data_IF_462011038509
#
_entry.id   IF_462011038509
#
_cell.length_a   1.000
_cell.length_b   1.000
_cell.length_c   1.000
_cell.angle_alpha   90.00
_cell.angle_beta   90.00
_cell.angle_gamma   90.00
#
_symmetry.space_group_name_H-M   'P 1'
#
loop_
_entity.id
_entity.type
_entity.pdbx_description
1 polymer ?
#
# COMPACT_ATOMS: atom_id res chain seq x y z
N UNK A 1 -7.62 17.59 45.66
CA UNK A 1 -8.34 17.07 44.08
C UNK A 1 -8.68 16.13 44.27
N UNK A 2 -9.29 16.16 42.90
CA UNK A 2 -10.74 15.08 42.35
C UNK A 2 -10.57 13.70 42.30
N UNK A 3 -11.54 13.13 43.10
CA UNK A 3 -11.43 11.32 43.03
C UNK A 3 -11.89 11.13 41.52
N UNK A 4 -10.73 10.97 40.59
CA UNK A 4 -11.57 10.67 39.35
C UNK A 4 -12.12 9.40 39.37
N UNK A 5 -11.68 8.54 40.31
CA UNK A 5 -12.91 6.79 40.48
C UNK A 5 -14.27 7.33 40.81
N UNK A 6 -14.77 8.52 41.49
CA UNK A 6 -16.01 8.75 42.14
C UNK A 6 -16.67 9.59 40.81
N UNK A 7 -15.63 10.52 40.41
CA UNK A 7 -15.98 11.02 38.97
C UNK A 7 -16.85 10.04 37.56
N UNK A 8 -15.63 8.87 37.70
CA UNK A 8 -16.06 7.77 36.49
C UNK A 8 -17.05 6.76 37.10
N UNK A 9 -17.93 6.85 38.22
CA UNK A 9 -18.59 5.82 38.87
C UNK A 9 -20.12 6.47 39.15
N UNK A 10 -19.93 7.90 38.74
CA UNK A 10 -21.13 8.91 39.66
C UNK A 10 -21.99 8.86 38.34
N UNK A 11 -23.36 8.97 38.93
CA UNK A 11 -24.68 9.27 37.91
C UNK A 11 -24.44 10.09 36.60
N UNK A 12 -23.93 10.84 37.19
CA UNK A 12 -23.76 12.01 35.51
C UNK A 12 -22.89 11.40 34.87
N UNK A 13 -21.94 10.78 34.90
CA UNK A 13 -21.08 9.82 34.17
C UNK A 13 -21.49 9.22 33.19
N UNK A 14 -22.53 8.29 33.93
CA UNK A 14 -23.23 6.87 33.36
C UNK A 14 -24.78 7.55 32.61
N UNK A 15 -24.92 8.59 33.14
CA UNK A 15 -25.86 9.61 32.29
C UNK A 15 -25.48 10.65 31.01
N UNK A 16 -24.56 10.76 30.63
CA UNK A 16 -23.45 11.27 29.80
C UNK A 16 -23.24 10.22 28.74
N UNK A 17 -22.49 8.79 29.04
CA UNK A 17 -22.16 7.72 28.34
C UNK A 17 -23.86 7.25 27.47
N UNK A 18 -25.10 7.35 28.47
CA UNK A 18 -26.16 6.85 27.79
C UNK A 18 -26.59 8.02 26.87
N UNK A 19 -26.57 9.19 26.73
CA UNK A 19 -26.07 10.18 25.70
C UNK A 19 -25.59 9.82 24.63
N UNK A 20 -24.11 9.70 24.86
CA UNK A 20 -23.48 9.42 23.75
C UNK A 20 -23.82 8.19 23.02
N UNK A 21 -24.08 6.66 23.87
CA UNK A 21 -24.85 6.10 23.08
C UNK A 21 -26.00 6.08 22.12
N UNK A 22 -27.13 7.01 23.07
CA UNK A 22 -27.94 7.39 21.60
C UNK A 22 -27.75 8.22 20.56
N UNK A 23 -26.64 9.39 20.89
CA UNK A 23 -26.13 9.60 19.67
C UNK A 23 -25.49 9.18 18.87
N UNK A 24 -24.49 8.39 18.89
CA UNK A 24 -23.93 7.05 18.00
C UNK A 24 -25.04 6.10 17.44
N UNK A 25 -26.13 5.44 17.83
CA UNK A 25 -26.81 4.69 17.50
C UNK A 25 -27.88 5.69 16.33
N UNK A 26 -28.20 6.77 16.81
CA UNK A 26 -29.26 7.56 15.62
C UNK A 26 -27.83 8.25 14.19
N UNK A 27 -26.53 8.53 14.71
CA UNK A 27 -26.16 9.13 13.70
C UNK A 27 -24.79 8.37 12.76
N UNK A 28 -24.44 6.97 13.62
CA UNK A 28 -23.42 6.25 13.09
C UNK A 28 -24.44 5.39 11.70
N UNK A 29 -23.60 5.17 10.68
CA UNK A 29 -24.06 3.88 10.01
C UNK A 29 -25.12 2.87 10.36
N UNK A 30 -26.32 2.47 10.09
CA UNK A 30 -26.93 1.38 10.44
C UNK A 30 -26.24 -0.22 10.57
N UNK A 31 -25.35 -0.59 9.62
CA UNK A 31 -24.60 -1.79 9.44
C UNK A 31 -23.06 -1.81 9.58
N UNK A 32 -22.46 -1.40 10.67
CA UNK A 32 -21.14 -1.49 10.61
C UNK A 32 -21.03 -2.93 11.17
N UNK A 33 -19.63 -3.67 10.99
CA UNK A 33 -19.18 -4.84 11.08
C UNK A 33 -18.83 -4.43 12.87
N UNK A 34 -19.26 -5.57 13.34
CA UNK A 34 -18.97 -5.29 15.23
C UNK A 34 -17.99 -6.71 15.31
N UNK A 35 -18.00 -7.77 14.61
CA UNK A 35 -16.76 -8.55 14.90
C UNK A 35 -15.97 -8.67 13.45
N UNK A 36 -15.06 -7.79 13.89
CA UNK A 36 -13.89 -7.53 13.61
C UNK A 36 -12.64 -7.23 14.22
N UNK A 37 -11.45 -7.69 13.32
CA UNK A 37 -10.12 -7.50 14.00
C UNK A 37 -9.52 -6.54 14.42
N UNK A 38 -8.92 -6.14 14.95
CA UNK A 38 -8.57 -4.79 15.15
C UNK A 38 -7.51 -4.67 14.32
N UNK A 39 -7.27 -3.27 13.62
CA UNK A 39 -6.13 -2.67 12.64
C UNK A 39 -4.54 -3.18 13.46
N UNK A 40 -4.70 -2.58 14.48
CA UNK A 40 -3.27 -2.85 15.01
C UNK A 40 -2.68 -4.37 15.63
N UNK A 41 -3.79 -5.45 15.29
CA UNK A 41 -3.59 -6.96 15.49
C UNK A 41 -3.40 -7.30 14.06
N UNK A 42 -3.69 -6.60 13.10
CA UNK A 42 -3.60 -7.40 11.68
C UNK A 42 -2.18 -6.67 11.17
N UNK A 43 -2.01 -5.22 11.58
CA UNK A 43 -0.53 -4.59 11.40
C UNK A 43 0.38 -4.56 12.12
N UNK A 44 0.41 -4.73 12.99
CA UNK A 44 1.64 -4.72 14.42
C UNK A 44 1.84 -5.75 15.06
N UNK A 45 0.80 -6.77 15.45
CA UNK A 45 1.12 -7.82 16.03
C UNK A 45 1.28 -9.17 15.71
N UNK A 46 2.27 -9.39 15.77
CA UNK A 46 3.09 -10.81 15.44
C UNK A 46 3.86 -10.91 13.97
N UNK A 47 3.13 -11.88 12.83
CA UNK A 47 3.46 -11.33 11.09
C UNK A 47 2.83 -10.42 10.81
N UNK A 48 3.15 -9.57 9.79
CA UNK A 48 1.81 -8.63 9.15
C UNK A 48 0.83 -9.66 8.12
N UNK A 49 -0.55 -8.86 8.16
CA UNK A 49 -1.31 -10.30 7.70
C UNK A 49 -1.89 -9.61 6.47
N UNK A 50 -0.74 -9.50 5.71
CA UNK A 50 -1.01 -8.69 4.40
C UNK A 50 -2.50 -9.18 4.07
N UNK A 51 -2.49 -10.54 3.68
CA UNK A 51 -4.08 -11.03 2.68
C UNK A 51 -4.74 -10.88 3.42
N UNK A 52 -4.90 -11.04 4.68
CA UNK A 52 -6.38 -10.55 5.53
C UNK A 52 -6.23 -9.22 5.35
N UNK A 53 -5.13 -8.20 5.36
CA UNK A 53 -5.67 -6.46 5.45
C UNK A 53 -6.38 -6.52 3.80
N UNK A 54 -5.62 -6.89 2.47
CA UNK A 54 -5.85 -6.85 1.21
C UNK A 54 -7.55 -6.83 1.24
N UNK A 55 -8.06 -8.27 1.61
CA UNK A 55 -9.33 -8.65 1.81
C UNK A 55 -10.43 -7.76 2.67
N UNK A 56 -10.44 -6.98 3.90
CA UNK A 56 -10.89 -6.39 4.34
C UNK A 56 -11.03 -5.05 3.34
N UNK A 57 -9.94 -4.34 3.20
CA UNK A 57 -10.00 -3.34 1.97
C UNK A 57 -10.57 -3.44 0.26
N UNK A 58 -10.49 -5.16 0.21
CA UNK A 58 -11.37 -5.15 -1.19
C UNK A 58 -13.13 -5.55 -0.84
N UNK A 59 -13.23 -5.84 0.20
CA UNK A 59 -14.61 -6.06 0.83
C UNK A 59 -15.64 -4.42 0.63
N UNK A 60 -16.84 -5.10 0.87
CA UNK A 60 -17.50 -3.49 0.30
C UNK A 60 -18.63 -3.32 1.72
N UNK A 61 -18.10 -4.24 3.09
CA UNK A 61 -18.14 -3.95 4.35
C UNK A 61 -18.20 -2.64 5.00
N UNK A 62 -19.27 -2.18 5.71
CA UNK A 62 -19.14 -0.82 6.00
C UNK A 62 -18.15 -1.08 7.85
N UNK A 63 -17.12 -0.35 8.40
CA UNK A 63 -16.50 -0.68 9.47
C UNK A 63 -16.86 0.59 9.85
N UNK A 64 -16.33 0.67 11.05
CA UNK A 64 -16.48 2.09 11.72
C UNK A 64 -15.37 3.14 11.01
N UNK A 65 -15.35 4.38 11.24
CA UNK A 65 -14.78 5.42 10.63
C UNK A 65 -13.22 5.68 11.01
N UNK A 66 -12.53 5.22 9.82
CA UNK A 66 -11.05 5.01 9.80
C UNK A 66 -10.44 4.04 9.82
N UNK A 67 -11.09 2.82 9.93
CA UNK A 67 -10.89 1.67 10.20
C UNK A 67 -9.90 1.44 8.91
N UNK A 68 -10.42 1.59 7.82
CA UNK A 68 -10.00 1.23 6.31
C UNK A 68 -8.55 2.16 5.66
N UNK A 69 -8.74 3.30 6.48
CA UNK A 69 -8.04 4.20 6.66
C UNK A 69 -6.87 3.53 6.88
N UNK A 70 -6.36 3.67 7.68
CA UNK A 70 -5.42 3.11 8.64
C UNK A 70 -4.70 1.74 8.31
N UNK A 71 -5.82 1.01 8.26
CA UNK A 71 -5.45 -0.57 7.04
C UNK A 71 -4.85 -0.04 5.80
N UNK A 72 -5.25 1.16 4.81
CA UNK A 72 -4.50 1.07 3.35
C UNK A 72 -3.34 2.20 3.65
N UNK A 73 -3.47 2.49 4.72
CA UNK A 73 -1.99 3.14 4.97
C UNK A 73 -0.65 2.32 5.73
N UNK A 74 -1.32 1.27 6.53
CA UNK A 74 -0.60 0.18 6.64
C UNK A 74 0.20 -0.65 5.94
N UNK A 75 -0.61 -0.84 4.87
CA UNK A 75 -0.61 -1.68 3.54
C UNK A 75 0.31 -1.31 2.66
N UNK A 76 0.01 0.57 2.38
CA UNK A 76 1.54 0.97 2.05
C UNK A 76 2.90 0.92 2.10
N UNK A 77 2.61 1.44 3.19
CA UNK A 77 4.08 1.16 4.16
C UNK A 77 4.48 -0.63 3.99
N UNK A 78 3.66 -1.11 4.30
CA UNK A 78 4.30 -2.54 3.96
C UNK A 78 4.52 -2.78 2.70
N UNK A 79 4.16 -2.33 1.24
CA UNK A 79 4.47 -2.43 0.08
C UNK A 79 5.91 -1.87 -0.47
N UNK A 80 6.36 -0.61 0.35
CA UNK A 80 7.11 -0.21 0.04
C UNK A 80 8.37 -0.85 0.99
N UNK A 81 8.29 -1.35 2.33
CA UNK A 81 9.05 -1.79 3.23
C UNK A 81 8.39 -2.66 3.79
N UNK A 82 8.39 -3.90 3.67
CA UNK A 82 7.63 -5.45 4.31
C UNK A 82 8.32 -5.36 5.39
N UNK A 83 9.85 -5.41 5.36
CA UNK A 83 10.44 -5.67 6.59
C UNK A 83 10.72 -4.36 8.12
N UNK A 84 10.00 -3.86 7.47
CA UNK A 84 10.02 -2.06 8.64
C UNK A 84 8.77 -2.17 9.28
N UNK A 85 8.29 -2.66 10.48
CA UNK A 85 7.29 -2.10 11.19
C UNK A 85 7.24 -0.76 11.30
N UNK A 86 7.99 -0.11 11.74
CA UNK A 86 8.31 1.39 11.68
C UNK A 86 7.08 2.17 11.18
N UNK A 87 7.55 2.07 9.81
CA UNK A 87 6.91 2.36 8.69
C UNK A 87 6.06 2.63 8.61
N UNK A 88 5.36 1.23 8.82
CA UNK A 88 3.81 1.15 8.91
C UNK A 88 3.15 1.51 9.90
N UNK A 89 3.83 1.61 11.03
CA UNK A 89 2.92 2.02 12.29
C UNK A 89 2.88 3.90 12.36
N UNK A 90 3.90 4.33 11.64
CA UNK A 90 4.09 5.53 11.72
C UNK A 90 3.26 6.36 10.61
N UNK A 91 2.71 5.48 9.31
CA UNK A 91 1.83 5.73 8.34
C UNK A 91 0.41 5.82 8.89
N UNK A 92 0.46 4.48 9.98
CA UNK A 92 -0.95 4.61 10.59
C UNK A 92 -1.39 5.51 11.24
N UNK A 93 -0.30 6.31 12.19
CA UNK A 93 -0.62 7.48 12.92
C UNK A 93 -0.80 8.14 11.99
N UNK A 94 0.08 8.61 10.89
CA UNK A 94 -1.02 9.95 10.33
C UNK A 94 -2.05 9.86 9.57
N UNK A 95 -2.56 8.31 9.20
CA UNK A 95 -3.76 8.36 8.62
C UNK A 95 -4.86 8.19 9.72
N UNK A 96 -4.18 7.59 11.34
CA UNK A 96 -5.33 8.18 12.42
C UNK A 96 -5.33 9.88 12.21
N UNK A 97 -4.57 10.35 12.54
CA UNK A 97 -4.63 11.82 12.91
C UNK A 97 -5.34 12.55 11.48
N UNK A 98 -5.00 11.98 10.28
CA UNK A 98 -5.79 12.91 9.22
C UNK A 98 -6.99 12.55 9.53
N UNK A 99 -7.37 11.21 10.12
CA UNK A 99 -9.08 11.27 10.35
C UNK A 99 -9.87 11.37 10.94
N UNK A 100 -8.65 11.88 12.20
CA UNK A 100 -9.47 13.03 13.41
C UNK A 100 -9.56 14.63 12.52
N UNK A 101 -8.12 14.77 12.01
CA UNK A 101 -8.47 16.29 11.45
C UNK A 101 -9.79 16.86 10.72
N UNK A 102 -10.18 15.79 10.07
CA UNK A 102 -10.99 15.41 9.06
C UNK A 102 -12.28 15.38 9.50
N UNK A 103 -12.54 14.99 10.68
CA UNK A 103 -13.78 14.61 11.60
C UNK A 103 -13.73 16.24 12.41
N UNK A 104 -13.26 16.77 12.82
CA UNK A 104 -12.88 18.44 12.84
C UNK A 104 -13.63 19.11 11.90
N UNK A 105 -13.19 18.74 11.01
CA UNK A 105 -13.19 19.81 9.39
C UNK A 105 -14.25 19.99 8.84
N UNK A 106 -15.31 18.92 9.19
CA UNK A 106 -16.46 18.69 8.97
C UNK A 106 -17.73 19.08 10.17
N UNK A 107 -16.68 19.37 10.79
CA UNK A 107 -17.86 20.43 11.61
C UNK A 107 -17.61 21.86 11.04
N UNK A 108 -16.87 22.28 10.17
CA UNK A 108 -16.80 23.85 9.93
C UNK A 108 -16.21 24.27 10.15
N UNK A 109 -15.51 26.14 10.07
CA UNK A 109 -14.65 27.18 10.81
C UNK A 109 -15.66 27.14 12.00
N UNK A 110 -15.89 27.18 13.28
CA UNK A 110 -16.24 28.01 14.55
C UNK A 110 -15.24 27.35 15.37
N UNK A 111 -15.47 28.25 16.55
CA UNK A 111 -14.99 28.70 18.11
C UNK A 111 -15.49 27.15 18.78
N UNK A 112 -14.31 26.43 19.39
CA UNK A 112 -14.21 25.15 19.70
C UNK A 112 -15.35 25.15 21.16
N UNK A 113 -15.93 24.17 21.49
CA UNK A 113 -17.28 24.19 22.35
C UNK A 113 -17.22 22.53 22.40
N UNK A 114 -17.88 22.03 23.97
CA UNK A 114 -17.91 21.20 23.82
C UNK A 114 -18.60 20.29 23.25
N UNK A 115 -19.74 21.01 22.58
CA UNK A 115 -20.88 20.14 21.48
C UNK A 115 -20.08 19.90 20.19
N UNK A 116 -19.01 20.55 20.22
CA UNK A 116 -18.20 20.28 18.63
C UNK A 116 -17.10 19.26 19.25
N UNK A 117 -16.51 19.25 19.77
CA UNK A 117 -15.33 18.16 20.67
C UNK A 117 -16.08 17.13 20.34
N UNK A 118 -17.13 17.08 21.18
CA UNK A 118 -18.26 15.39 21.13
C UNK A 118 -18.47 15.12 20.36
N UNK A 119 -19.04 15.85 19.12
CA UNK A 119 -19.41 15.23 17.79
C UNK A 119 -18.44 14.81 16.94
N UNK A 120 -17.15 15.77 17.10
CA UNK A 120 -15.91 15.28 16.11
C UNK A 120 -15.44 13.77 17.04
N UNK A 121 -14.89 13.86 18.13
CA UNK A 121 -14.15 12.88 19.23
C UNK A 121 -15.50 11.83 19.01
N UNK A 122 -16.54 12.07 19.17
CA UNK A 122 -17.13 10.71 19.59
C UNK A 122 -17.88 10.29 18.50
N UNK A 123 -18.79 10.77 17.70
CA UNK A 123 -20.05 10.41 16.63
C UNK A 123 -18.98 10.57 15.68
N UNK A 124 -18.12 11.47 14.95
CA UNK A 124 -17.72 11.30 14.03
C UNK A 124 -16.52 10.29 13.69
N UNK A 125 -15.43 10.75 14.64
CA UNK A 125 -14.30 9.35 14.75
C UNK A 125 -14.57 8.39 15.14
N UNK A 126 -15.61 8.31 16.36
CA UNK A 126 -16.08 7.04 17.23
C UNK A 126 -15.09 6.30 18.43
N UNK A 127 -15.95 6.07 19.24
CA UNK A 127 -15.49 5.22 20.46
C UNK A 127 -14.65 3.91 19.75
N UNK A 128 -14.88 3.20 18.98
CA UNK A 128 -14.26 2.27 18.19
C UNK A 128 -12.90 2.56 18.16
N UNK A 129 -12.86 3.60 17.34
CA UNK A 129 -11.50 4.09 16.69
C UNK A 129 -10.60 4.31 17.96
N UNK A 130 -11.04 5.35 18.99
CA UNK A 130 -9.95 5.83 19.82
C UNK A 130 -9.62 4.68 20.53
N UNK A 131 -10.46 3.17 21.07
CA UNK A 131 -9.87 2.27 21.81
C UNK A 131 -9.32 1.56 20.87
N UNK A 132 -9.63 1.14 19.41
CA UNK A 132 -8.79 0.21 18.73
C UNK A 132 -7.41 0.85 17.97
N UNK A 133 -7.67 1.84 18.01
CA UNK A 133 -6.49 2.75 17.01
C UNK A 133 -5.85 3.63 17.80
N UNK A 134 -6.28 4.70 18.39
CA UNK A 134 -6.07 5.77 18.87
C UNK A 134 -4.86 5.34 19.96
N UNK A 135 -5.74 4.60 21.05
CA UNK A 135 -5.18 4.31 22.26
C UNK A 135 -3.91 2.98 21.93
N UNK A 136 -4.25 2.46 21.32
CA UNK A 136 -3.42 0.91 21.16
C UNK A 136 -2.26 1.13 20.51
N UNK A 137 -2.14 2.35 19.70
CA UNK A 137 -1.36 3.64 18.95
C UNK A 137 -0.34 4.25 19.96
N UNK A 138 -0.73 4.22 21.30
CA UNK A 138 -0.25 4.91 22.58
C UNK A 138 -1.06 6.04 22.28
N UNK A 139 -1.93 6.60 22.00
CA UNK A 139 -2.55 7.80 21.90
C UNK A 139 -2.08 8.82 22.32
N UNK A 140 -2.02 9.77 23.02
CA UNK A 140 -1.78 11.23 23.04
C UNK A 140 -0.53 11.30 22.52
N UNK A 141 0.65 10.58 23.37
CA UNK A 141 2.33 10.71 23.26
C UNK A 141 2.68 10.13 22.07
N UNK A 142 1.84 9.22 21.46
CA UNK A 142 1.95 8.76 19.99
C UNK A 142 1.79 10.12 18.62
N UNK A 143 1.25 10.61 18.99
CA UNK A 143 0.85 11.20 17.87
C UNK A 143 1.47 12.73 17.87
N UNK A 144 1.55 12.85 19.45
CA UNK A 144 2.83 14.41 19.59
C UNK A 144 4.22 13.97 19.11
N UNK A 145 4.35 12.97 18.99
CA UNK A 145 6.64 12.86 19.19
C UNK A 145 6.29 11.81 17.76
N UNK A 146 5.38 11.54 16.89
CA UNK A 146 5.84 10.74 15.52
C UNK A 146 6.34 11.54 14.89
N UNK A 147 7.32 11.24 13.95
CA UNK A 147 8.22 11.81 12.82
C UNK A 147 6.86 12.00 11.86
N UNK A 148 7.44 13.60 11.39
CA UNK A 148 7.13 14.16 10.01
C UNK A 148 7.18 12.91 8.68
N UNK A 149 6.42 13.02 7.99
CA UNK A 149 6.07 12.07 6.76
C UNK A 149 7.62 12.95 5.81
N UNK A 150 7.98 14.29 6.18
CA UNK A 150 9.22 14.67 5.44
C UNK A 150 10.28 13.91 5.73
N UNK A 151 9.88 13.46 7.25
CA UNK A 151 11.52 12.58 7.78
C UNK A 151 11.10 11.35 7.48
N UNK A 152 10.42 10.52 7.38
CA UNK A 152 9.96 9.17 6.91
C UNK A 152 10.65 9.50 5.71
N UNK A 153 10.83 10.18 4.62
CA UNK A 153 10.55 10.17 3.33
C UNK A 153 12.45 10.16 2.82
N UNK A 154 13.43 11.06 3.95
CA UNK A 154 14.15 11.43 3.87
C UNK A 154 15.22 9.56 4.21
N UNK A 155 14.66 9.32 5.11
CA UNK A 155 15.03 7.23 5.32
C UNK A 155 14.65 6.37 3.81
N UNK A 156 13.14 6.92 2.87
CA UNK A 156 13.29 5.79 2.05
C UNK A 156 13.46 6.04 0.77
N UNK A 157 14.20 7.31 0.24
CA UNK A 157 14.41 7.89 -1.03
C UNK A 157 15.28 6.58 -1.69
N UNK A 158 15.79 5.97 -1.14
CA UNK A 158 16.91 4.88 -1.17
C UNK A 158 16.13 3.75 -2.31
N UNK A 159 14.75 3.34 -1.34
CA UNK A 159 13.93 2.45 -1.06
C UNK A 159 13.31 2.56 -3.02
N UNK A 160 12.52 3.67 -3.17
CA UNK A 160 11.82 4.27 -4.30
C UNK A 160 12.24 3.56 -5.80
N UNK A 161 13.93 3.90 -5.36
CA UNK A 161 15.15 3.81 -6.38
C UNK A 161 15.00 1.96 -6.84
N UNK A 162 14.84 1.05 -5.60
CA UNK A 162 15.38 -0.43 -5.89
C UNK A 162 13.74 -0.09 -6.44
N UNK A 163 12.73 -0.19 -6.02
CA UNK A 163 10.99 -0.74 -6.31
C UNK A 163 11.01 -0.18 -8.00
N UNK A 164 11.32 1.09 -8.12
CA UNK A 164 10.59 1.60 -9.76
C UNK A 164 11.95 0.69 -10.70
N UNK A 165 13.38 0.37 -9.90
CA UNK A 165 13.90 -0.49 -10.78
C UNK A 165 13.27 -2.08 -11.03
N UNK A 166 13.08 -2.45 -10.25
CA UNK A 166 12.33 -4.11 -9.92
C UNK A 166 11.05 -3.67 -10.99
N UNK A 167 10.57 -2.75 -11.17
CA UNK A 167 8.90 -2.10 -12.00
C UNK A 167 9.34 -2.27 -13.25
N UNK A 168 10.22 -1.53 -13.57
CA UNK A 168 10.69 -1.34 -15.24
C UNK A 168 11.22 -2.65 -15.51
N UNK A 169 12.37 -3.57 -14.53
CA UNK A 169 12.74 -5.02 -15.01
C UNK A 169 11.50 -6.18 -15.20
N UNK A 170 10.02 -5.82 -14.13
CA UNK A 170 8.78 -6.52 -14.65
C UNK A 170 8.53 -5.85 -16.17
N UNK A 171 8.38 -4.54 -16.72
CA UNK A 171 7.82 -4.05 -17.46
C UNK A 171 9.28 -4.90 -18.96
N UNK A 172 9.96 -4.81 -18.57
CA UNK A 172 10.62 -5.75 -19.51
C UNK A 172 10.23 -7.18 -19.76
N UNK A 173 9.94 -7.62 -18.90
CA UNK A 173 9.63 -9.17 -19.10
C UNK A 173 8.68 -9.02 -19.46
N UNK A 174 7.63 -8.29 -19.25
CA UNK A 174 6.05 -8.37 -19.72
C UNK A 174 6.21 -7.81 -21.29
N UNK A 175 7.03 -7.00 -21.81
CA UNK A 175 7.43 -6.86 -23.22
C UNK A 175 7.90 -7.89 -23.55
N UNK A 176 8.90 -8.88 -23.36
CA UNK A 176 9.09 -10.20 -23.99
C UNK A 176 8.18 -11.27 -24.19
N UNK A 177 7.48 -11.55 -22.90
CA UNK A 177 6.59 -12.50 -23.04
C UNK A 177 5.39 -12.34 -24.36
N UNK A 178 4.47 -10.36 -24.19
CA UNK A 178 4.14 -10.39 -24.95
C UNK A 178 4.76 -10.81 -26.86
N UNK A 179 5.75 -10.53 -27.01
CA UNK A 179 6.31 -10.00 -27.93
C UNK A 179 7.22 -11.68 -28.77
N UNK A 180 7.84 -12.44 -28.09
CA UNK A 180 8.64 -13.37 -28.51
C UNK A 180 7.97 -14.88 -27.68
N UNK A 181 6.66 -14.70 -26.94
CA UNK A 181 5.93 -16.35 -27.08
C UNK A 181 5.44 -16.54 -28.13
N UNK A 182 5.63 -17.38 -29.29
CA UNK A 182 5.25 -17.86 -30.43
C UNK A 182 4.77 -19.25 -29.99
N UNK A 183 3.60 -19.50 -30.97
CA UNK A 183 2.95 -21.15 -30.90
C UNK A 183 3.89 -22.11 -30.91
N UNK A 184 3.96 -22.54 -29.61
CA UNK A 184 4.97 -23.98 -29.36
C UNK A 184 6.35 -23.54 -28.88
N UNK A 185 6.30 -22.45 -28.66
CA UNK A 185 7.93 -22.34 -27.90
C UNK A 185 7.31 -20.52 -27.18
N UNK A 186 6.72 -21.16 -26.10
CA UNK A 186 6.91 -20.02 -24.95
C UNK A 186 8.11 -19.48 -24.71
N UNK A 187 8.08 -18.32 -24.29
CA UNK A 187 9.40 -17.67 -24.48
C UNK A 187 9.35 -17.54 -22.61
N UNK A 188 10.65 -17.69 -21.95
CA UNK A 188 10.76 -17.97 -20.46
C UNK A 188 11.44 -16.85 -19.93
N UNK A 189 10.47 -16.37 -19.47
CA UNK A 189 11.29 -15.12 -18.27
C UNK A 189 12.02 -15.02 -17.21
N UNK A 190 12.48 -14.17 -17.30
CA UNK A 190 14.12 -14.58 -16.10
C UNK A 190 14.40 -13.20 -15.13
N UNK A 191 14.73 -12.87 -14.42
CA UNK A 191 15.56 -11.66 -13.56
C UNK A 191 16.48 -11.69 -14.85
N UNK A 192 17.41 -12.51 -14.80
CA UNK A 192 18.82 -12.67 -15.17
C UNK A 192 18.88 -11.71 -16.73
N UNK A 193 17.53 -12.10 -18.01
CA UNK A 193 17.24 -11.77 -18.99
C UNK A 193 16.96 -10.01 -19.11
N UNK A 194 15.90 -9.52 -17.73
CA UNK A 194 15.95 -8.13 -17.72
C UNK A 194 17.22 -7.69 -17.21
N UNK A 195 17.83 -7.87 -16.31
CA UNK A 195 19.23 -7.27 -16.27
C UNK A 195 20.26 -7.07 -17.16
N UNK A 196 20.20 -7.94 -18.28
CA UNK A 196 21.01 -8.06 -19.38
C UNK A 196 20.06 -6.21 -20.42
N UNK A 197 19.33 -6.06 -20.19
CA UNK A 197 18.91 -4.98 -21.12
C UNK A 197 19.79 -3.61 -19.73
N UNK A 198 19.54 -3.74 -18.42
CA UNK A 198 19.95 -2.90 -17.37
C UNK A 198 21.59 -3.22 -17.71
N UNK A 199 22.20 -4.16 -18.24
CA UNK A 199 24.23 -3.88 -18.09
C UNK A 199 23.88 -3.05 -19.96
N UNK A 200 23.13 -3.86 -20.47
CA UNK A 200 23.30 -2.89 -22.15
C UNK A 200 22.63 -1.17 -21.83
N UNK A 201 21.52 -0.78 -20.94
CA UNK A 201 21.55 0.44 -20.83
C UNK A 201 22.95 1.62 -20.24
N UNK A 202 23.86 0.56 -18.85
CA UNK A 202 25.18 0.89 -18.48
C UNK A 202 26.27 1.16 -19.34
N UNK A 203 25.86 0.42 -20.42
CA UNK A 203 26.94 0.26 -21.35
C UNK A 203 27.43 1.15 -22.67
N UNK A 204 25.82 2.27 -22.72
CA UNK A 204 25.51 3.12 -23.78
C UNK A 204 26.50 4.25 -23.72
N UNK A 205 26.71 5.04 -24.79
CA UNK A 205 27.82 6.27 -25.19
C UNK A 205 26.45 6.88 -25.66
N UNK A 206 26.96 8.65 -25.07
CA UNK A 206 27.53 9.64 -23.88
C UNK A 206 26.81 8.53 -22.71
N UNK A 207 27.66 8.62 -21.56
CA UNK A 207 27.34 7.78 -20.56
C UNK A 207 25.30 8.20 -19.56
N UNK A 208 24.66 7.47 -20.10
CA UNK A 208 23.29 7.24 -19.13
C UNK A 208 23.54 8.11 -17.63
N UNK A 209 22.83 8.81 -17.11
CA UNK A 209 23.04 8.30 -15.82
C UNK A 209 22.47 7.41 -15.23
N UNK A 210 22.72 6.49 -15.33
CA UNK A 210 22.93 5.18 -15.14
C UNK A 210 22.71 5.04 -13.32
N UNK A 211 23.67 5.29 -12.98
CA UNK A 211 23.94 5.63 -11.35
C UNK A 211 23.14 6.57 -10.73
N UNK A 212 21.99 7.33 -11.36
CA UNK A 212 21.60 8.06 -10.80
C UNK A 212 20.04 7.50 -10.80
N UNK A 213 19.67 6.82 -11.91
CA UNK A 213 17.93 6.25 -12.36
C UNK A 213 18.00 4.81 -12.15
N UNK A 214 19.26 3.67 -11.67
CA UNK A 214 18.80 2.47 -11.43
C UNK A 214 19.82 1.96 -10.35
N UNK A 215 19.82 0.78 -10.09
CA UNK A 215 20.61 0.14 -8.89
C UNK A 215 20.96 -0.97 -9.48
N UNK A 216 22.41 -1.44 -8.80
CA UNK A 216 23.35 -2.12 -8.93
C UNK A 216 22.40 -3.81 -9.34
N UNK A 217 22.79 -4.69 -10.53
CA UNK A 217 22.62 -6.12 -10.07
C UNK A 217 22.17 -6.88 -9.26
N UNK A 218 23.29 -6.21 -8.00
CA UNK A 218 23.29 -7.24 -6.52
C UNK A 218 22.33 -6.93 -5.78
N UNK A 219 21.68 -5.42 -5.85
CA UNK A 219 20.68 -4.66 -4.83
C UNK A 219 19.14 -5.07 -5.80
N UNK A 220 19.36 -5.47 -6.83
CA UNK A 220 18.15 -5.45 -7.90
C UNK A 220 17.53 -6.98 -7.43
N UNK A 221 18.86 -8.41 -7.37
CA UNK A 221 18.51 -9.36 -6.90
C UNK A 221 18.16 -9.50 -5.57
N UNK A 222 18.59 -9.22 -4.60
CA UNK A 222 18.57 -8.92 -3.03
C UNK A 222 17.12 -8.78 -3.22
N UNK A 223 16.54 -7.78 -3.63
CA UNK A 223 15.38 -7.12 -3.15
C UNK A 223 14.23 -7.96 -4.25
N UNK A 224 14.30 -8.31 -5.50
CA UNK A 224 13.76 -8.81 -5.77
C UNK A 224 13.47 -10.40 -5.28
N UNK A 225 14.24 -11.21 -4.34
CA UNK A 225 14.89 -12.41 -3.67
C UNK A 225 13.60 -12.35 -2.36
N UNK A 226 14.10 -11.30 -2.02
CA UNK A 226 13.37 -10.93 -0.54
C UNK A 226 12.04 -10.48 -0.65
N UNK A 227 11.27 -9.60 -2.14
CA UNK A 227 10.22 -9.54 -1.41
C UNK A 227 9.17 -9.89 -2.75
N UNK A 228 9.38 -10.84 -3.06
CA UNK A 228 8.82 -12.00 -4.12
C UNK A 228 7.00 -11.56 -4.09
N UNK A 229 6.76 -11.44 -2.64
CA UNK A 229 5.02 -11.91 -2.30
C UNK A 229 4.43 -10.26 -2.90
N UNK A 230 5.38 -8.96 -3.06
CA UNK A 230 4.90 -7.88 -3.66
C UNK A 230 5.12 -7.01 -4.80
N UNK A 231 5.72 -7.74 -5.47
CA UNK A 231 6.74 -7.52 -7.17
C UNK A 231 5.21 -7.45 -8.19
N UNK A 232 4.31 -8.18 -7.93
CA UNK A 232 3.12 -8.05 -8.87
C UNK A 232 2.15 -7.02 -8.41
N UNK A 233 2.32 -6.99 -7.10
CA UNK A 233 1.53 -5.90 -6.63
C UNK A 233 1.92 -4.23 -7.15
N UNK A 234 3.34 -4.08 -6.52
CA UNK A 234 3.89 -2.60 -7.06
C UNK A 234 4.12 -2.52 -8.99
N UNK A 235 4.32 -3.75 -9.36
CA UNK A 235 4.01 -3.38 -10.97
C UNK A 235 2.82 -3.37 -11.27
N UNK A 236 1.49 -3.86 -11.03
CA UNK A 236 0.31 -3.23 -11.20
C UNK A 236 -0.16 -2.16 -10.49
N UNK A 237 0.56 -1.44 -9.57
CA UNK A 237 0.07 -0.07 -9.38
C UNK A 237 1.01 0.96 -10.03
N UNK A 238 2.39 0.56 -10.55
CA UNK A 238 2.59 1.35 -11.39
C UNK A 238 1.93 1.87 -12.74
N UNK A 239 0.62 0.46 -13.20
CA UNK A 239 -0.15 0.97 -14.37
C UNK A 239 -0.89 1.31 -14.56
N UNK A 240 -1.61 1.85 -13.05
CA UNK A 240 -2.70 2.68 -13.06
C UNK A 240 -2.64 3.79 -12.55
N UNK A 241 -3.20 4.76 -13.41
CA UNK A 241 -2.99 6.30 -13.81
C UNK A 241 -4.15 6.74 -12.74
N UNK A 242 -4.00 7.96 -12.18
CA UNK A 242 -5.13 7.91 -10.93
C UNK A 242 -4.94 9.87 -11.29
N UNK A 243 -5.18 10.84 -12.29
CA UNK A 243 -5.25 12.24 -12.63
C UNK A 243 -3.95 11.85 -13.07
N UNK A 244 -2.60 12.62 -12.71
CA UNK A 244 -1.07 13.24 -13.11
C UNK A 244 -0.64 11.94 -12.87
N UNK A 245 -0.66 11.41 -11.85
CA UNK A 245 0.44 10.18 -11.01
C UNK A 245 -0.38 9.08 -11.13
N UNK A 246 0.38 7.66 -11.19
CA UNK A 246 0.16 6.33 -11.10
C UNK A 246 -0.15 6.25 -9.59
N UNK A 247 -0.86 4.82 -9.39
CA UNK A 247 -0.96 3.97 -8.04
C UNK A 247 0.24 4.01 -7.45
N UNK A 248 1.13 3.56 -7.88
CA UNK A 248 2.31 3.17 -7.44
C UNK A 248 3.10 4.62 -7.05
N UNK A 249 3.21 5.77 -7.57
CA UNK A 249 3.48 7.11 -7.16
C UNK A 249 3.07 7.64 -5.83
N UNK A 250 1.37 7.61 -5.93
CA UNK A 250 0.68 7.65 -4.42
C UNK A 250 1.09 6.56 -3.23
N UNK A 251 1.67 5.97 -3.67
CA UNK A 251 1.81 4.76 -2.25
C UNK A 251 3.24 4.95 -2.35
N UNK A 252 4.22 5.38 -3.06
CA UNK A 252 5.79 5.85 -2.92
C UNK A 252 5.82 7.28 -2.33
N UNK A 253 4.93 7.96 -2.71
CA UNK A 253 4.92 9.16 -1.82
C UNK A 253 3.53 8.99 -0.32
N UNK A 254 3.33 8.49 -0.11
CA UNK A 254 2.81 8.17 0.93
C UNK A 254 1.21 8.35 1.55
N UNK A 255 0.97 9.08 0.28
CA UNK A 255 -0.17 9.76 0.14
C UNK A 255 -1.71 8.60 -0.19
N UNK A 256 -1.76 7.00 -0.53
CA UNK A 256 -2.22 5.81 -0.36
C UNK A 256 -3.28 5.80 0.77
N UNK A 257 -4.39 6.55 0.35
CA UNK A 257 -5.60 5.96 1.14
C UNK A 257 -6.60 5.41 0.92
N UNK A 258 -7.20 5.21 1.61
CA UNK A 258 -8.68 4.20 1.03
C UNK A 258 -9.72 4.78 0.21
N UNK A 259 -10.06 5.63 0.81
CA UNK A 259 -11.53 7.22 0.89
C UNK A 259 -11.00 7.54 -0.82
N UNK A 260 -9.39 7.84 -1.37
CA UNK A 260 -9.53 8.23 -2.35
C UNK A 260 -9.07 7.38 -3.32
N UNK A 261 -8.86 5.99 -2.85
CA UNK A 261 -8.21 5.34 -3.77
C UNK A 261 -8.74 3.78 -4.28
N UNK A 262 -9.88 3.42 -2.99
CA UNK A 262 -11.29 2.58 -3.40
C UNK A 262 -11.72 1.76 -4.73
N UNK A 263 -12.06 2.70 -5.20
CA UNK A 263 -12.41 2.56 -6.82
C UNK A 263 -11.57 1.69 -7.42
N UNK A 264 -9.78 1.64 -7.50
CA UNK A 264 -9.14 1.04 -8.07
C UNK A 264 -8.34 -0.05 -7.33
N UNK A 265 -8.74 -0.38 -6.40
CA UNK A 265 -8.34 -1.84 -5.51
C UNK A 265 -8.71 -2.61 -6.54
N UNK A 266 -9.78 -3.06 -6.70
CA UNK A 266 -10.36 -3.86 -7.72
C UNK A 266 -9.64 -4.32 -8.58
N UNK A 267 -9.26 -3.57 -9.55
CA UNK A 267 -8.67 -3.17 -10.86
C UNK A 267 -6.65 -3.92 -10.64
N UNK A 268 -6.42 -2.92 -9.37
CA UNK A 268 -5.30 -3.07 -8.98
C UNK A 268 -4.66 -4.62 -8.60
N UNK A 269 -5.66 -5.57 -7.80
CA UNK A 269 -5.65 -6.85 -7.87
C UNK A 269 -5.80 -7.64 -8.96
N UNK A 270 -6.76 -7.50 -9.91
CA UNK A 270 -6.99 -7.88 -11.12
C UNK A 270 -6.04 -7.90 -11.79
N UNK A 271 -5.10 -6.67 -12.29
CA UNK A 271 -3.64 -6.89 -12.84
C UNK A 271 -2.65 -7.85 -12.33
N UNK A 272 -2.40 -7.43 -10.60
CA UNK A 272 -1.26 -8.29 -9.64
C UNK A 272 -1.88 -9.80 -9.99
N UNK A 273 -2.63 -10.12 -10.26
CA UNK A 273 -3.10 -11.65 -10.38
C UNK A 273 -2.29 -11.39 -12.20
N UNK A 274 -3.18 -10.72 -13.24
CA UNK A 274 -2.63 -11.06 -14.44
C UNK A 274 -0.99 -11.35 -14.51
N UNK A 275 -0.37 -10.50 -13.86
CA UNK A 275 1.13 -10.84 -13.82
C UNK A 275 1.50 -11.66 -12.85
N UNK A 276 0.97 -12.10 -12.41
CA UNK A 276 1.25 -13.69 -11.02
C UNK A 276 1.05 -14.41 -12.94
N UNK A 277 -0.17 -14.76 -13.01
CA UNK A 277 -0.25 -15.81 -14.09
C UNK A 277 0.25 -15.60 -15.71
N UNK A 278 0.69 -14.83 -16.22
CA UNK A 278 1.01 -14.32 -17.48
C UNK A 278 2.61 -13.74 -17.30
N UNK A 279 2.93 -13.60 -16.22
CA UNK A 279 4.41 -13.26 -16.31
C UNK A 279 5.46 -14.79 -15.29
N UNK A 280 4.57 -14.40 -14.28
CA UNK A 280 5.74 -15.21 -13.09
C UNK A 280 5.57 -16.35 -12.78
N UNK A 281 3.96 -17.06 -13.16
CA UNK A 281 4.11 -18.62 -13.55
C UNK A 281 4.99 -18.80 -14.88
N UNK A 282 5.25 -18.48 -15.63
CA UNK A 282 6.69 -18.66 -16.52
C UNK A 282 7.74 -18.48 -16.51
N UNK A 283 7.97 -17.91 -15.25
CA UNK A 283 9.37 -17.56 -14.66
C UNK A 283 9.86 -18.99 -13.86
N UNK A 284 11.22 -19.62 -13.77
CA UNK A 284 11.88 -20.43 -13.47
C UNK A 284 11.90 -20.52 -11.92
N UNK A 285 11.33 -19.19 -11.13
CA UNK A 285 11.19 -19.28 -9.95
C UNK A 285 9.31 -19.51 -9.50
N UNK A 286 9.31 -20.72 -8.92
CA UNK A 286 7.89 -20.89 -8.79
C UNK A 286 7.57 -20.00 -7.59
N UNK A 287 8.67 -19.96 -6.45
CA UNK A 287 7.65 -18.97 -5.45
C UNK A 287 7.69 -17.50 -5.79
N UNK A 288 7.85 -16.83 -7.07
CA UNK A 288 7.07 -15.76 -7.35
C UNK A 288 5.33 -15.96 -7.70
N UNK A 289 5.13 -16.76 -8.45
CA UNK A 289 3.86 -16.96 -8.36
C UNK A 289 2.67 -17.38 -7.32
N UNK A 290 3.30 -17.95 -6.15
CA UNK A 290 2.87 -18.98 -5.26
C UNK A 290 2.94 -18.39 -3.87
N UNK A 291 4.12 -17.10 -4.01
CA UNK A 291 4.03 -15.83 -2.81
C UNK A 291 2.79 -14.80 -3.19
N UNK A 292 2.86 -13.95 -4.34
CA UNK A 292 2.12 -13.52 -4.79
C UNK A 292 0.56 -13.37 -4.58
N UNK A 293 -0.02 -15.02 -5.14
CA UNK A 293 -1.32 -15.59 -5.16
C UNK A 293 -1.43 -15.87 -3.39
N UNK A 294 -0.53 -16.20 -2.65
CA UNK A 294 -0.90 -16.42 -1.22
C UNK A 294 -1.62 -14.90 -0.31
N UNK A 295 -1.45 -13.90 -1.18
CA UNK A 295 -1.42 -12.72 -0.80
C UNK A 295 -2.92 -11.86 -1.31
N UNK A 296 -2.95 -12.03 -2.52
CA UNK A 296 -3.79 -11.35 -3.82
C UNK A 296 -4.86 -12.67 -3.33
N UNK A 297 -4.73 -14.00 -3.16
CA UNK A 297 -6.10 -14.78 -3.68
C UNK A 297 -6.28 -14.94 -5.27
N UNK A 298 -6.87 -16.18 -5.68
CA UNK A 298 -7.87 -16.45 -6.61
C UNK A 298 -8.95 -15.26 -7.11
N UNK A 299 -9.46 -15.33 -7.97
CA UNK A 299 -10.20 -14.41 -8.93
C UNK A 299 -10.32 -13.88 -10.18
N UNK A 300 -10.59 -13.26 -10.68
CA UNK A 300 -10.75 -12.36 -12.00
C UNK A 300 -9.29 -11.96 -12.44
N UNK A 301 -8.92 -11.80 -13.51
CA UNK A 301 -7.75 -11.45 -14.31
C UNK A 301 -8.35 -10.28 -14.99
N UNK A 302 -7.37 -9.44 -15.03
CA UNK A 302 -7.41 -7.74 -15.68
C UNK A 302 -6.05 -8.15 -16.58
N UNK A 303 -6.41 -8.11 -17.77
CA UNK A 303 -5.01 -8.12 -18.83
C UNK A 303 -4.42 -6.75 -19.20
N UNK A 304 -3.61 -6.32 -19.75
CA UNK A 304 -2.88 -5.05 -20.03
C UNK A 304 -1.92 -5.00 -20.72
N UNK A 305 -1.62 -4.13 -21.53
CA UNK A 305 -0.20 -3.96 -22.13
C UNK A 305 0.56 -3.24 -21.10
N UNK A 306 1.82 -3.81 -21.55
CA UNK A 306 2.94 -3.13 -20.93
C UNK A 306 2.87 -1.84 -20.65
N UNK A 307 3.60 -0.96 -19.91
CA UNK A 307 4.40 0.46 -19.56
C UNK A 307 5.04 0.82 -21.71
N UNK A 308 4.62 1.84 -22.10
CA UNK A 308 5.32 2.22 -22.98
C UNK A 308 6.89 2.33 -22.35
N UNK A 309 8.34 1.84 -22.87
CA UNK A 309 9.36 2.18 -22.65
C UNK A 309 9.89 3.28 -23.24
N UNK A 310 11.12 4.17 -22.56
CA UNK A 310 11.26 5.53 -23.04
C UNK A 310 12.26 4.95 -24.34
N UNK A 311 12.42 5.77 -25.19
CA UNK A 311 13.36 5.49 -26.11
C UNK A 311 14.87 5.19 -26.56
N UNK A 312 15.73 4.92 -24.75
CA UNK A 312 16.93 4.73 -24.77
C UNK A 312 16.54 3.12 -24.33
N UNK A 313 15.60 3.11 -23.29
CA UNK A 313 15.47 2.06 -22.79
C UNK A 313 15.07 0.89 -23.40
N UNK A 314 13.70 1.47 -24.54
CA UNK A 314 13.78 0.82 -25.72
C UNK A 314 14.03 -0.09 -26.99
N UNK A 315 15.58 0.67 -26.97
CA UNK A 315 16.49 0.65 -27.72
C UNK A 315 17.72 -0.60 -27.22
N UNK A 316 18.07 -0.59 -26.09
CA UNK A 316 18.33 -1.57 -25.33
C UNK A 316 17.47 -2.37 -25.12
N UNK A 317 16.72 -2.81 -24.80
CA UNK A 317 15.65 -3.97 -24.87
C UNK A 317 15.64 -4.66 -26.15
N UNK A 318 15.51 -3.98 -27.24
CA UNK A 318 15.16 -4.14 -28.77
C UNK A 318 16.89 -5.19 -28.85
N UNK A 319 17.88 -4.28 -28.57
CA UNK A 319 18.95 -5.21 -28.96
C UNK A 319 19.58 -6.21 -28.46
N UNK A 320 19.21 -6.01 -26.83
CA UNK A 320 19.33 -7.58 -25.97
C UNK A 320 18.27 -8.34 -26.60
N UNK A 321 16.93 -8.43 -26.89
CA UNK A 321 16.16 -9.31 -26.75
C UNK A 321 16.41 -10.17 -28.44
N UNK A 322 16.73 -9.19 -29.18
CA UNK A 322 17.23 -9.55 -30.24
C UNK A 322 18.23 -10.99 -30.84
N UNK A 323 19.42 -10.79 -29.48
CA UNK A 323 20.32 -11.36 -29.20
C UNK A 323 20.10 -12.50 -28.61
N UNK A 324 19.61 -12.40 -27.75
CA UNK A 324 18.75 -13.91 -26.99
C UNK A 324 17.54 -14.56 -27.33
N UNK A 325 17.28 -14.33 -28.83
CA UNK A 325 16.42 -15.13 -29.58
C UNK A 325 17.16 -15.69 -30.85
N UNK A 326 18.24 -15.09 -31.50
CA UNK A 326 18.73 -15.58 -32.22
C UNK A 326 20.16 -16.27 -32.13
N UNK A 327 20.68 -16.23 -30.99
CA UNK A 327 21.66 -16.99 -30.24
C UNK A 327 21.22 -18.32 -29.06
#
# INVERSE_FOLDING_TARGET
MVDIKEVIESQEMRDVVKALDALKRRWAPNHQVTDHVRPTVLALVGRYKAKEILQVLLDNNEYYPGYKEVLAASFGGWLIMPKERRVRETLMVHAALDHMDDSERKLGEAELSLKRDITARYVLTSMDFLIEIYDCMGGYQAFAQNPTLEMLWIAFERDEKVINTAVLAITFLHHAVDRFTTRGRPFVPSLNKAVLVLDELKATKPPFPYKEKYVSRSLLHQHWSQNKEILALLYAASTIRINRKTLLQLILDGLFSYNKHQPYLSLWVCRARYVSSHIFSRMGDPDLNRKTMRVIGEGTLATFAPPKLGEIEAASFSRTFRNIING
#
